data_IF_485607944734
#
_entry.id   IF_485607944734
#
_cell.length_a   1.000
_cell.length_b   1.000
_cell.length_c   1.000
_cell.angle_alpha   90.00
_cell.angle_beta   90.00
_cell.angle_gamma   90.00
#
_symmetry.space_group_name_H-M   'P 1'
#
loop_
_entity.id
_entity.type
_entity.pdbx_description
1 polymer ?
#
# COMPACT_ATOMS: atom_id res chain seq x y z
N UNK A 1 38.55 -31.43 -3.65
CA UNK A 1 38.09 -32.45 -4.08
C UNK A 1 38.66 -33.54 -3.49
N UNK A 2 40.09 -33.51 -3.60
CA UNK A 2 41.07 -34.28 -2.72
C UNK A 2 40.83 -35.10 -1.46
N UNK A 3 40.07 -34.59 -0.28
CA UNK A 3 39.71 -34.91 0.81
C UNK A 3 38.75 -36.31 0.82
N UNK A 4 38.00 -35.70 -0.22
CA UNK A 4 36.68 -36.69 -0.37
C UNK A 4 37.21 -38.11 -0.65
N UNK A 5 38.08 -37.92 -2.22
CA UNK A 5 38.65 -39.17 -2.14
C UNK A 5 39.65 -40.02 -1.27
N UNK A 6 40.39 -38.87 -0.92
CA UNK A 6 41.02 -39.67 0.57
C UNK A 6 40.91 -40.65 1.69
N UNK A 7 40.02 -39.70 1.84
CA UNK A 7 38.42 -40.39 2.77
C UNK A 7 37.53 -42.19 2.26
N UNK A 8 37.68 -42.06 1.34
CA UNK A 8 36.92 -42.97 0.00
C UNK A 8 38.02 -43.77 -0.01
N UNK A 9 39.26 -43.56 0.16
CA UNK A 9 40.44 -44.89 -0.74
C UNK A 9 41.00 -45.27 0.95
N UNK A 10 40.54 -44.41 2.44
CA UNK A 10 40.83 -45.06 3.79
C UNK A 10 39.83 -45.40 3.82
N UNK A 11 38.71 -46.46 2.97
CA UNK A 11 37.75 -47.10 3.12
C UNK A 11 36.74 -46.76 3.72
N UNK A 12 36.65 -45.11 3.81
CA UNK A 12 35.38 -44.66 4.41
C UNK A 12 34.93 -44.07 5.89
N UNK A 13 35.83 -44.45 6.37
CA UNK A 13 35.86 -44.81 7.69
C UNK A 13 34.84 -43.43 9.16
N UNK A 14 34.09 -44.32 9.45
CA UNK A 14 33.07 -43.35 10.89
C UNK A 14 33.49 -43.25 11.94
N UNK A 15 34.50 -43.52 12.35
CA UNK A 15 35.20 -42.86 13.62
C UNK A 15 35.40 -41.34 13.95
N UNK A 16 35.13 -41.34 15.39
CA UNK A 16 35.37 -39.66 15.03
C UNK A 16 36.53 -39.74 15.76
N UNK A 17 37.66 -40.98 15.75
CA UNK A 17 39.44 -40.45 15.93
C UNK A 17 39.64 -40.48 14.99
N UNK A 18 39.17 -40.72 13.67
CA UNK A 18 39.88 -41.24 12.14
C UNK A 18 39.96 -39.62 11.58
N UNK A 19 41.57 -39.34 11.48
CA UNK A 19 42.34 -38.35 10.70
C UNK A 19 41.52 -37.82 9.57
N UNK A 20 41.44 -38.85 8.80
CA UNK A 20 40.71 -38.60 7.29
C UNK A 20 39.43 -38.20 7.38
N UNK A 21 38.21 -39.15 8.35
CA UNK A 21 36.60 -38.61 8.47
C UNK A 21 37.12 -37.10 9.09
N UNK A 22 37.49 -36.74 9.74
CA UNK A 22 37.49 -35.16 10.75
C UNK A 22 38.21 -34.14 9.37
N UNK A 23 39.09 -34.54 8.98
CA UNK A 23 39.22 -33.45 7.44
C UNK A 23 38.35 -33.40 6.39
N UNK A 24 37.96 -34.85 6.10
CA UNK A 24 36.30 -34.53 5.20
C UNK A 24 35.29 -33.59 5.51
N UNK A 25 34.87 -33.94 6.78
CA UNK A 25 33.85 -33.65 7.52
C UNK A 25 33.94 -31.92 7.24
N UNK A 26 35.39 -31.61 8.09
CA UNK A 26 35.24 -30.40 8.55
C UNK A 26 35.44 -29.20 6.92
N UNK A 27 36.22 -30.12 5.90
CA UNK A 27 36.02 -29.07 4.51
C UNK A 27 34.35 -29.30 3.81
N UNK A 28 33.80 -30.39 4.07
CA UNK A 28 32.43 -30.44 3.49
C UNK A 28 31.61 -29.15 4.50
N UNK A 29 32.09 -29.54 5.46
CA UNK A 29 31.11 -28.03 6.34
C UNK A 29 31.58 -26.82 5.93
N UNK A 30 32.99 -26.51 5.68
CA UNK A 30 33.57 -25.17 5.02
C UNK A 30 32.87 -24.76 3.58
N UNK A 31 32.65 -25.83 2.83
CA UNK A 31 32.41 -25.95 1.44
C UNK A 31 30.60 -25.41 2.04
N UNK A 32 29.92 -25.76 2.75
CA UNK A 32 28.47 -25.31 2.87
C UNK A 32 28.32 -24.54 3.57
N UNK A 33 29.49 -23.68 4.37
CA UNK A 33 29.70 -22.01 4.91
C UNK A 33 29.38 -21.24 3.56
N UNK A 34 30.47 -21.70 3.17
CA UNK A 34 30.86 -20.65 1.57
C UNK A 34 29.84 -20.88 0.66
N UNK A 35 29.37 -22.16 0.77
CA UNK A 35 27.93 -22.02 -0.38
C UNK A 35 26.99 -21.32 0.15
N UNK A 36 26.41 -20.95 1.33
CA UNK A 36 25.52 -19.89 2.15
C UNK A 36 26.09 -18.97 1.97
N UNK A 37 27.30 -18.49 2.16
CA UNK A 37 27.67 -16.74 2.31
C UNK A 37 27.76 -16.58 0.45
N UNK A 38 28.22 -17.28 -0.16
CA UNK A 38 27.68 -16.82 -1.70
C UNK A 38 26.33 -16.30 -1.88
N UNK A 39 25.48 -17.59 -1.14
CA UNK A 39 23.69 -17.33 -1.60
C UNK A 39 23.30 -16.28 -0.84
N UNK A 40 23.75 -15.90 0.04
CA UNK A 40 23.34 -14.62 1.09
C UNK A 40 24.08 -13.41 0.70
N UNK A 41 25.07 -13.48 -0.05
CA UNK A 41 26.10 -12.37 -0.64
C UNK A 41 24.94 -12.05 -1.44
N UNK A 42 24.80 -13.04 -2.74
CA UNK A 42 23.78 -12.79 -3.67
C UNK A 42 22.48 -11.85 -3.46
N UNK A 43 21.80 -13.06 -2.64
CA UNK A 43 20.50 -11.88 -1.93
C UNK A 43 20.85 -10.74 -1.40
N UNK A 44 21.67 -10.11 -0.52
CA UNK A 44 22.21 -8.99 -0.34
C UNK A 44 21.69 -7.73 -1.32
N UNK A 45 22.80 -8.33 -2.55
CA UNK A 45 23.31 -7.87 -3.43
C UNK A 45 22.30 -7.06 -4.08
N UNK A 46 20.94 -8.21 -4.49
CA UNK A 46 20.24 -7.78 -5.21
C UNK A 46 19.10 -7.33 -4.22
N UNK A 47 19.28 -7.49 -3.40
CA UNK A 47 17.90 -6.34 -1.92
C UNK A 47 18.70 -5.33 -2.18
N UNK A 48 19.71 -4.86 -2.34
CA UNK A 48 19.99 -3.54 -1.97
C UNK A 48 20.10 -2.95 -3.53
N UNK A 49 19.93 -3.81 -4.61
CA UNK A 49 19.64 -3.18 -6.15
C UNK A 49 18.21 -2.80 -5.89
N UNK A 50 17.05 -3.71 -5.27
CA UNK A 50 15.92 -3.23 -5.25
C UNK A 50 15.55 -2.24 -4.79
N UNK A 51 16.49 -2.08 -3.37
CA UNK A 51 15.94 -0.85 -2.31
C UNK A 51 16.56 0.39 -3.60
N UNK A 52 17.52 0.05 -4.19
CA UNK A 52 18.31 1.73 -4.88
C UNK A 52 16.97 2.02 -6.11
N UNK A 53 16.53 0.83 -6.49
CA UNK A 53 15.67 1.58 -7.37
C UNK A 53 14.24 1.87 -7.51
N UNK A 54 13.61 1.69 -6.36
CA UNK A 54 12.45 2.23 -5.70
C UNK A 54 12.33 3.69 -6.01
N UNK A 55 13.88 4.89 -6.01
CA UNK A 55 13.25 5.85 -6.40
C UNK A 55 13.65 6.37 -7.34
N UNK A 56 14.46 5.53 -8.48
CA UNK A 56 14.81 5.68 -10.15
C UNK A 56 14.03 4.79 -11.15
N UNK A 57 13.47 3.86 -10.72
CA UNK A 57 12.79 2.84 -11.95
C UNK A 57 11.66 2.17 -11.09
N UNK A 58 10.27 2.99 -11.41
CA UNK A 58 9.68 1.79 -10.63
C UNK A 58 8.98 0.50 -11.37
N UNK A 59 9.57 0.83 -12.85
CA UNK A 59 8.81 -0.52 -14.00
C UNK A 59 9.79 -1.36 -13.48
N UNK A 60 11.44 -1.17 -13.31
CA UNK A 60 12.17 -2.23 -12.88
C UNK A 60 12.11 -2.68 -11.65
N UNK A 61 11.33 -2.13 -10.60
CA UNK A 61 11.57 -2.12 -9.45
C UNK A 61 10.42 -2.84 -9.33
N UNK A 62 9.12 -3.05 -9.57
CA UNK A 62 8.04 -4.13 -10.35
C UNK A 62 8.25 -5.32 -10.62
N UNK A 63 9.26 -5.26 -12.06
CA UNK A 63 9.36 -6.49 -12.33
C UNK A 63 10.73 -7.31 -11.52
N UNK A 64 11.34 -6.96 -10.95
CA UNK A 64 12.32 -7.29 -9.70
C UNK A 64 11.44 -8.17 -8.88
N UNK A 65 11.05 -7.36 -7.75
CA UNK A 65 10.09 -7.49 -7.20
C UNK A 65 9.13 -9.01 -7.62
N UNK A 66 8.56 -8.86 -8.25
CA UNK A 66 7.48 -9.47 -8.82
C UNK A 66 7.95 -10.97 -9.24
N UNK A 67 9.36 -11.10 -10.09
CA UNK A 67 9.87 -12.25 -10.01
C UNK A 67 10.70 -13.15 -9.08
N UNK A 68 10.77 -12.11 -7.55
CA UNK A 68 11.17 -12.72 -6.73
C UNK A 68 9.80 -13.19 -5.94
N UNK A 69 8.38 -12.78 -5.70
CA UNK A 69 7.12 -12.73 -5.09
C UNK A 69 6.37 -13.79 -5.65
N UNK A 70 7.04 -13.85 -7.18
CA UNK A 70 5.47 -15.10 -7.69
C UNK A 70 6.26 -15.88 -7.43
N UNK A 71 7.42 -16.84 -7.61
CA UNK A 71 8.46 -17.35 -7.71
C UNK A 71 7.77 -18.71 -6.37
N UNK A 72 7.20 -18.89 -5.62
CA UNK A 72 6.74 -19.68 -4.68
C UNK A 72 5.27 -19.75 -4.42
N UNK A 73 4.20 -19.18 -5.29
CA UNK A 73 2.69 -19.39 -5.02
C UNK A 73 1.97 -18.39 -5.94
N UNK A 74 2.37 -18.76 -7.37
CA UNK A 74 1.17 -18.88 -8.36
C UNK A 74 0.19 -19.81 -8.88
N UNK A 75 -0.27 -20.98 -7.56
CA UNK A 75 -1.46 -21.70 -7.39
C UNK A 75 -2.33 -20.98 -6.81
N UNK A 76 -3.02 -19.97 -7.93
CA UNK A 76 -4.56 -19.28 -7.51
C UNK A 76 -4.80 -19.72 -5.53
N UNK A 77 -4.27 -18.73 -4.80
CA UNK A 77 -4.67 -18.23 -3.72
C UNK A 77 -6.21 -17.51 -3.84
N UNK A 78 -7.32 -18.17 -4.28
CA UNK A 78 -8.71 -17.91 -4.65
C UNK A 78 -8.88 -16.62 -3.06
N UNK A 79 -8.62 -15.61 -3.38
CA UNK A 79 -9.28 -14.96 -2.30
C UNK A 79 -10.63 -15.27 -1.42
N UNK A 80 -10.56 -15.81 0.00
CA UNK A 80 -11.89 -15.80 0.20
C UNK A 80 -11.38 -15.28 1.40
N UNK A 81 -12.60 -14.72 1.89
CA UNK A 81 -13.32 -13.83 2.54
C UNK A 81 -14.27 -14.54 3.91
N UNK A 82 -13.26 -14.70 5.20
CA UNK A 82 -14.45 -15.21 6.09
C UNK A 82 -15.27 -14.26 6.98
N UNK A 83 -16.95 -14.27 6.50
CA UNK A 83 -17.28 -13.57 6.97
C UNK A 83 -18.71 -14.43 8.17
N UNK A 84 -18.72 -14.28 9.35
CA UNK A 84 -19.61 -14.91 10.15
C UNK A 84 -19.39 -16.87 10.07
N UNK A 85 -18.11 -17.21 10.13
CA UNK A 85 -17.89 -18.58 9.86
C UNK A 85 -18.26 -19.11 8.45
N UNK A 86 -18.91 -18.22 7.59
CA UNK A 86 -19.26 -18.56 6.35
C UNK A 86 -17.92 -18.27 5.41
N UNK A 87 -17.28 -18.76 4.36
CA UNK A 87 -15.82 -18.55 3.16
C UNK A 87 -17.13 -18.37 1.93
N UNK A 88 -16.50 -17.34 1.42
CA UNK A 88 -17.03 -16.30 0.08
C UNK A 88 -15.88 -16.62 -0.36
N UNK A 89 -16.10 -17.24 -1.96
CA UNK A 89 -14.78 -17.08 -2.18
C UNK A 89 -14.85 -16.90 -4.10
N UNK A 90 -16.65 -16.19 -4.11
CA UNK A 90 -16.76 -16.12 -5.67
C UNK A 90 -16.90 -14.66 -5.46
N UNK A 91 -16.43 -13.61 -6.59
CA UNK A 91 -15.79 -12.31 -6.63
C UNK A 91 -17.36 -11.49 -6.28
N UNK A 92 -18.70 -11.81 -7.27
CA UNK A 92 -19.73 -11.29 -6.95
C UNK A 92 -20.09 -10.93 -5.90
N UNK A 93 -20.12 -12.40 -5.18
CA UNK A 93 -20.60 -12.09 -3.77
C UNK A 93 -19.92 -11.41 -2.85
N UNK A 94 -18.13 -10.87 -2.98
CA UNK A 94 -17.30 -10.56 -2.40
C UNK A 94 -17.84 -8.82 -2.41
N UNK A 95 -18.16 -8.27 -3.68
CA UNK A 95 -18.26 -7.24 -4.12
C UNK A 95 -19.53 -6.58 -3.13
N UNK A 96 -20.49 -7.67 -3.44
CA UNK A 96 -21.86 -7.33 -2.94
C UNK A 96 -21.93 -7.22 -1.15
N UNK A 97 -21.07 -8.14 -0.79
CA UNK A 97 -20.32 -7.98 0.80
C UNK A 97 -19.66 -7.16 1.33
N UNK A 98 -18.58 -6.11 0.52
CA UNK A 98 -18.23 -4.63 0.14
C UNK A 98 -19.48 -3.79 0.29
N UNK A 99 -20.19 -3.87 -0.42
CA UNK A 99 -21.02 -2.72 -0.75
C UNK A 99 -21.74 -2.40 0.57
N UNK A 100 -22.25 -3.62 0.82
CA UNK A 100 -23.44 -4.04 2.27
C UNK A 100 -22.37 -3.60 3.63
N UNK A 101 -21.01 -3.53 3.63
CA UNK A 101 -20.27 -3.81 4.83
C UNK A 101 -19.84 -1.59 4.63
N UNK A 102 -19.72 -1.11 3.33
CA UNK A 102 -19.62 -0.13 3.43
C UNK A 102 -20.91 0.81 3.62
N UNK A 103 -21.78 0.34 2.71
CA UNK A 103 -23.45 1.08 3.04
C UNK A 103 -23.82 1.06 4.76
N UNK A 104 -23.46 0.01 5.21
CA UNK A 104 -23.83 -0.17 6.84
C UNK A 104 -23.03 1.19 7.56
N UNK A 105 -21.77 0.88 7.43
CA UNK A 105 -20.91 1.89 7.98
C UNK A 105 -21.11 3.49 7.64
N UNK A 106 -22.04 3.95 6.47
CA UNK A 106 -21.95 5.01 5.91
C UNK A 106 -23.45 5.42 6.60
N UNK A 107 -24.38 4.17 6.80
CA UNK A 107 -25.81 4.71 7.21
C UNK A 107 -25.67 4.37 8.51
N UNK A 108 -24.92 4.51 9.81
CA UNK A 108 -25.07 3.72 11.20
C UNK A 108 -26.47 3.77 11.38
N UNK A 109 -26.89 2.37 11.97
CA UNK A 109 -28.21 2.48 12.53
C UNK A 109 -28.40 2.94 13.67
N UNK A 110 -29.13 3.96 14.60
CA UNK A 110 -28.51 4.07 15.91
C UNK A 110 -29.36 2.78 16.82
N UNK A 111 -29.65 2.11 16.78
CA UNK A 111 -29.91 0.89 17.40
C UNK A 111 -28.49 -0.05 17.33
N UNK A 112 -27.98 0.26 16.76
CA UNK A 112 -26.86 -0.40 17.02
C UNK A 112 -26.14 -0.31 18.10
N UNK A 113 -25.59 -1.30 18.83
CA UNK A 113 -25.22 -1.45 20.43
C UNK A 113 -24.10 -1.24 20.19
N UNK A 114 -23.41 -1.06 19.29
CA UNK A 114 -21.98 -0.24 19.35
C UNK A 114 -21.94 1.17 18.87
N UNK A 115 -23.38 1.65 18.77
CA UNK A 115 -23.62 2.88 18.09
C UNK A 115 -23.10 4.25 18.84
N UNK A 116 -21.97 4.82 18.63
CA UNK A 116 -21.64 6.09 19.91
C UNK A 116 -22.14 7.25 19.69
N UNK A 117 -23.50 7.13 20.80
CA UNK A 117 -24.31 8.37 20.80
C UNK A 117 -23.88 9.44 20.87
N UNK A 118 -22.97 9.07 22.38
CA UNK A 118 -22.50 10.51 22.71
C UNK A 118 -21.65 11.04 21.66
N UNK A 119 -20.87 10.50 20.72
CA UNK A 119 -19.90 11.53 20.21
C UNK A 119 -20.68 11.93 19.13
N UNK A 120 -21.63 11.41 18.07
CA UNK A 120 -22.25 12.04 17.89
C UNK A 120 -23.45 13.45 17.87
N UNK A 121 -23.67 13.47 19.01
CA UNK A 121 -24.21 14.62 20.11
C UNK A 121 -22.99 15.34 19.95
N UNK A 122 -22.06 14.98 20.56
CA UNK A 122 -20.58 16.17 20.51
C UNK A 122 -20.21 16.62 19.04
N UNK A 123 -19.98 16.11 18.26
CA UNK A 123 -20.21 16.38 16.72
C UNK A 123 -21.03 16.90 16.14
N UNK A 124 -22.04 17.25 16.67
CA UNK A 124 -23.13 17.81 15.98
C UNK A 124 -23.23 18.89 16.78
N UNK A 125 -23.24 19.15 17.59
CA UNK A 125 -22.83 20.85 18.72
C UNK A 125 -21.94 21.30 18.34
N UNK A 126 -20.19 20.68 17.93
CA UNK A 126 -19.22 21.05 17.70
C UNK A 126 -19.71 21.44 15.91
N UNK A 127 -20.37 21.02 15.10
CA UNK A 127 -20.68 21.58 13.88
C UNK A 127 -21.59 22.46 13.92
N UNK A 128 -22.38 22.52 14.35
CA UNK A 128 -23.39 23.54 15.21
C UNK A 128 -23.01 24.92 15.52
N UNK A 129 -22.15 24.47 16.29
CA UNK A 129 -21.49 25.55 17.21
C UNK A 129 -20.35 26.87 16.01
N UNK A 130 -19.49 25.74 15.41
CA UNK A 130 -19.28 26.19 14.12
C UNK A 130 -19.46 27.08 13.55
N UNK A 131 -20.85 26.83 12.88
CA UNK A 131 -21.69 27.38 12.06
C UNK A 131 -22.77 28.40 13.08
N UNK A 132 -22.81 28.79 13.87
CA UNK A 132 -23.12 29.76 14.50
C UNK A 132 -22.01 30.81 14.90
N UNK A 133 -20.82 30.46 15.10
CA UNK A 133 -19.26 31.43 14.84
C UNK A 133 -19.09 31.89 13.76
N UNK A 134 -19.58 31.34 12.58
CA UNK A 134 -19.18 31.23 10.83
C UNK A 134 -20.23 32.47 10.68
N UNK A 135 -21.29 32.07 11.48
CA UNK A 135 -22.66 33.33 10.84
C UNK A 135 -22.20 34.28 11.63
N UNK A 136 -21.89 34.52 13.23
CA UNK A 136 -21.57 35.83 13.99
C UNK A 136 -20.45 36.28 13.64
N UNK A 137 -19.10 35.65 13.17
CA UNK A 137 -17.88 35.99 12.79
C UNK A 137 -17.84 37.07 11.12
N UNK A 138 -18.24 36.52 10.60
CA UNK A 138 -18.52 37.42 8.82
C UNK A 138 -19.65 38.39 9.22
N UNK A 139 -19.69 39.69 9.10
CA UNK A 139 -20.37 40.52 9.15
C UNK A 139 -20.60 40.64 7.44
N UNK A 140 -19.93 39.86 6.17
CA UNK A 140 -20.22 39.49 4.91
C UNK A 140 -21.22 38.20 5.16
N UNK A 141 -22.76 38.38 5.30
CA UNK A 141 -23.55 37.63 4.93
C UNK A 141 -24.18 38.34 3.70
N UNK A 142 -24.22 37.38 2.55
CA UNK A 142 -24.77 37.94 0.65
C UNK A 142 -26.33 38.69 1.74
N UNK A 143 -26.30 39.69 1.84
CA UNK A 143 -28.20 40.41 1.62
C UNK A 143 -28.77 39.80 0.90
N UNK A 144 -28.31 39.40 -0.34
CA UNK A 144 -29.53 38.56 -1.76
C UNK A 144 -28.79 37.21 -1.86
N UNK A 145 -29.51 36.23 -2.13
CA UNK A 145 -28.83 35.30 -2.95
C UNK A 145 -27.71 35.53 -4.64
N UNK A 146 -26.83 35.37 -4.83
CA UNK A 146 -26.08 35.39 -5.78
C UNK A 146 -26.74 35.26 -6.70
N UNK A 147 -26.55 36.39 -8.06
CA UNK A 147 -27.37 35.78 -9.29
C UNK A 147 -27.15 35.48 -10.48
N UNK A 148 -27.10 34.52 -10.97
CA UNK A 148 -26.48 33.93 -12.25
C UNK A 148 -25.94 35.16 -12.73
N UNK A 149 -26.64 36.06 -13.17
CA UNK A 149 -26.17 37.47 -13.96
C UNK A 149 -25.25 38.22 -13.55
N UNK A 150 -24.83 38.26 -12.10
CA UNK A 150 -23.86 38.57 -11.44
C UNK A 150 -22.43 37.74 -11.60
N UNK A 151 -22.79 36.51 -11.36
CA UNK A 151 -21.64 35.62 -11.69
C UNK A 151 -21.03 35.64 -13.31
N UNK A 152 -21.50 35.80 -13.90
CA UNK A 152 -21.61 36.06 -15.61
C UNK A 152 -20.95 37.45 -15.39
N UNK A 153 -20.99 38.60 -14.58
CA UNK A 153 -20.76 39.55 -15.09
C UNK A 153 -19.14 39.74 -14.35
N UNK A 154 -18.92 39.06 -13.13
CA UNK A 154 -17.71 38.89 -12.52
C UNK A 154 -16.85 38.13 -13.88
N UNK A 155 -17.53 36.85 -13.91
CA UNK A 155 -16.65 36.07 -14.54
C UNK A 155 -16.18 36.68 -16.03
N UNK A 156 -16.38 37.73 -17.04
CA UNK A 156 -16.64 38.60 -18.00
C UNK A 156 -15.43 39.33 -17.79
N UNK A 157 -15.18 39.74 -16.10
CA UNK A 157 -14.40 40.96 -15.72
C UNK A 157 -13.34 40.76 -15.43
N UNK A 158 -12.95 39.60 -15.48
CA UNK A 158 -11.45 39.02 -14.93
C UNK A 158 -10.78 38.95 -16.17
N UNK A 159 -9.30 39.45 -15.69
CA UNK A 159 -8.26 39.93 -16.90
C UNK A 159 -7.62 38.94 -17.63
N UNK A 160 -7.85 38.94 -18.87
CA UNK A 160 -7.35 38.14 -19.62
C UNK A 160 -4.96 38.35 -19.55
N UNK A 161 -4.66 36.93 -20.16
CA UNK A 161 -3.47 36.57 -20.11
C UNK A 161 -2.48 36.72 -18.65
N UNK A 162 -3.59 36.39 -17.15
CA UNK A 162 -2.83 36.27 -15.79
C UNK A 162 -2.09 34.99 -15.85
N UNK A 163 -1.29 34.94 -15.49
CA UNK A 163 -0.10 33.61 -15.19
C UNK A 163 -1.27 32.72 -14.01
N UNK A 164 -1.64 31.53 -14.12
CA UNK A 164 -2.70 30.08 -13.63
C UNK A 164 -2.08 30.38 -11.61
N UNK A 165 -3.00 30.45 -11.03
CA UNK A 165 -2.73 29.66 -9.59
C UNK A 165 -2.33 28.71 -9.37
N UNK A 166 -1.64 28.18 -8.27
CA UNK A 166 -1.24 26.61 -7.95
C UNK A 166 -1.62 25.49 -8.46
N UNK A 167 -2.92 25.58 -8.68
CA UNK A 167 -4.15 24.82 -9.64
C UNK A 167 -3.85 24.85 -11.14
N UNK A 168 -3.56 25.65 -11.71
CA UNK A 168 -2.67 25.83 -12.89
C UNK A 168 -4.60 26.10 -13.84
N UNK A 169 -5.70 26.95 -13.15
CA UNK A 169 -6.86 27.31 -13.88
C UNK A 169 -6.46 28.75 -14.04
N UNK A 170 -6.16 28.89 -15.41
CA UNK A 170 -6.36 30.33 -16.21
C UNK A 170 -8.00 30.94 -15.80
N UNK A 171 -7.70 32.14 -16.60
CA UNK A 171 -9.10 33.16 -16.21
C UNK A 171 -9.79 32.71 -17.68
N UNK A 172 -9.08 32.25 -18.60
CA UNK A 172 -9.74 32.10 -20.02
C UNK A 172 -10.27 30.94 -19.83
N UNK A 173 -9.93 29.71 -19.19
CA UNK A 173 -10.83 28.38 -19.02
C UNK A 173 -12.27 28.70 -18.26
N UNK A 174 -12.35 29.81 -17.16
CA UNK A 174 -13.92 30.36 -16.71
C UNK A 174 -14.28 31.04 -17.59
N UNK A 175 -14.07 32.02 -18.44
CA UNK A 175 -14.49 32.51 -19.67
C UNK A 175 -15.37 31.89 -20.83
N UNK A 176 -14.16 31.07 -21.34
CA UNK A 176 -14.81 30.08 -22.49
C UNK A 176 -14.88 28.81 -22.42
N UNK A 177 -15.11 28.05 -21.14
CA UNK A 177 -15.21 26.63 -20.57
C UNK A 177 -14.39 25.66 -21.00
N UNK A 178 -13.02 25.88 -21.47
CA UNK A 178 -12.21 24.93 -21.35
C UNK A 178 -11.97 24.84 -22.51
#
# INVERSE_FOLDING_TARGET
MAARADWIKAGSPRQRSNIFYIKYKKLKCEYRREQRKAVWEYERKELSDIGNLQDLDNEKFWRLLNNKACRKNKKNKKMALEVNGKIITDSQQMADLWANYFEQLATPSEDNENFDRIHRIEIENGVNDLVKKSENALGCRFTAPLTTQEISEVIRSLPNGKAPGYDGITYEHLKFGG
#
